data_IF_993681157293
#
_entry.id   IF_993681157293
#
_cell.length_a   1.000
_cell.length_b   1.000
_cell.length_c   1.000
_cell.angle_alpha   90.00
_cell.angle_beta   90.00
_cell.angle_gamma   90.00
#
_symmetry.space_group_name_H-M   'P 1'
#
loop_
_entity.id
_entity.type
_entity.pdbx_description
1 polymer ?
#
# COMPACT_ATOMS: atom_id res chain seq x y z
N UNK A 1 20.17 -17.97 3.70
CA UNK A 1 19.43 -17.84 3.47
C UNK A 1 19.58 -16.35 2.38
N UNK A 2 19.10 -16.21 1.71
CA UNK A 2 19.28 -14.51 0.28
C UNK A 2 18.00 -14.14 0.74
N UNK A 3 18.03 -12.77 1.13
CA UNK A 3 17.20 -11.75 1.07
C UNK A 3 17.50 -10.54 0.26
N UNK A 4 16.51 -9.76 0.26
CA UNK A 4 16.63 -8.45 -1.01
C UNK A 4 15.66 -7.27 -0.51
N UNK A 5 16.47 -6.38 -0.87
CA UNK A 5 15.79 -5.15 -0.32
C UNK A 5 14.40 -4.97 -0.97
N UNK A 6 13.26 -4.33 -0.31
CA UNK A 6 11.97 -4.00 -0.93
C UNK A 6 11.57 -2.77 0.03
N UNK A 7 11.38 -2.16 -1.00
CA UNK A 7 10.56 -0.79 -0.30
C UNK A 7 9.17 -0.80 -0.47
N UNK A 8 8.92 -0.47 1.44
CA UNK A 8 7.77 -0.20 1.95
C UNK A 8 7.43 0.96 2.69
N UNK A 9 5.96 1.59 2.46
CA UNK A 9 5.16 2.99 2.94
C UNK A 9 5.24 2.76 3.70
N UNK A 10 5.44 3.53 4.91
CA UNK A 10 4.62 3.71 5.82
C UNK A 10 4.20 5.31 5.78
N UNK A 11 3.75 5.63 7.13
CA UNK A 11 3.00 6.93 7.31
C UNK A 11 3.54 7.70 8.25
N UNK A 12 4.16 9.37 8.41
CA UNK A 12 4.88 9.58 8.93
C UNK A 12 3.99 11.08 9.01
N UNK A 13 3.12 11.74 9.97
CA UNK A 13 2.03 12.12 9.84
C UNK A 13 1.18 11.95 8.94
N UNK A 14 0.11 13.13 8.06
CA UNK A 14 -0.55 12.84 6.74
C UNK A 14 0.17 12.17 5.55
N UNK A 15 1.75 12.11 5.69
CA UNK A 15 2.36 11.57 4.43
C UNK A 15 3.26 10.12 4.04
N UNK A 16 3.39 9.75 3.56
CA UNK A 16 4.04 8.66 2.89
C UNK A 16 5.76 8.70 3.16
N UNK A 17 5.98 7.24 3.86
CA UNK A 17 7.49 7.47 3.37
C UNK A 17 8.15 6.36 3.40
N UNK A 18 9.37 6.14 2.13
CA UNK A 18 9.43 4.69 1.49
C UNK A 18 10.58 4.05 2.80
N UNK A 19 10.77 3.45 3.41
CA UNK A 19 11.49 2.53 3.65
C UNK A 19 12.18 1.14 3.08
N UNK A 20 13.04 1.07 3.87
CA UNK A 20 13.59 -0.55 2.99
C UNK A 20 14.11 -1.53 4.03
N UNK A 21 13.33 -2.50 3.85
CA UNK A 21 13.63 -3.71 4.57
C UNK A 21 13.85 -5.05 3.81
N UNK A 22 14.70 -5.95 4.78
CA UNK A 22 15.16 -7.22 3.91
C UNK A 22 14.12 -8.07 4.42
N UNK A 23 13.65 -8.96 3.09
CA UNK A 23 12.92 -10.00 2.75
C UNK A 23 13.24 -11.23 2.28
N UNK A 24 13.14 -12.15 2.74
CA UNK A 24 13.44 -13.52 2.04
C UNK A 24 13.35 -13.35 0.85
N UNK A 25 14.59 -14.02 0.20
CA UNK A 25 14.16 -13.52 -1.48
C UNK A 25 14.09 -14.99 -1.79
N UNK A 26 13.24 -15.59 -2.76
CA UNK A 26 12.50 -14.04 -3.71
C UNK A 26 11.20 -13.65 -2.75
N UNK A 27 11.09 -11.96 -2.59
CA UNK A 27 9.93 -11.91 -2.11
C UNK A 27 8.53 -11.65 -2.61
N UNK A 28 7.67 -12.98 -1.75
CA UNK A 28 6.08 -12.74 -2.55
C UNK A 28 5.61 -11.60 -2.42
N UNK A 29 4.37 -11.46 -2.98
CA UNK A 29 3.40 -10.24 -2.65
C UNK A 29 3.07 -10.47 -1.22
N UNK A 30 2.51 -11.64 -0.83
CA UNK A 30 1.93 -12.02 0.77
C UNK A 30 3.03 -11.56 1.56
N UNK A 31 4.42 -12.12 1.32
CA UNK A 31 5.42 -11.12 2.66
C UNK A 31 5.73 -9.87 2.41
N UNK A 32 5.61 -9.25 1.32
CA UNK A 32 5.39 -7.66 1.24
C UNK A 32 4.31 -7.56 2.30
N UNK A 33 2.66 -7.34 1.79
CA UNK A 33 1.83 -7.67 2.09
C UNK A 33 1.71 -7.91 4.13
N UNK A 34 2.60 -8.60 4.22
CA UNK A 34 2.41 -9.03 5.85
C UNK A 34 3.75 -8.06 6.71
N UNK A 35 4.71 -7.42 5.60
CA UNK A 35 5.42 -6.92 6.35
C UNK A 35 5.07 -5.55 6.28
N UNK A 36 4.08 -4.98 5.19
CA UNK A 36 3.19 -3.36 5.34
C UNK A 36 2.04 -3.88 7.21
N UNK A 37 1.05 -5.03 6.73
CA UNK A 37 0.50 -5.20 8.02
C UNK A 37 1.13 -5.17 9.47
N UNK A 38 2.63 -5.93 9.52
CA UNK A 38 2.72 -5.48 10.92
C UNK A 38 3.50 -4.73 11.18
N UNK A 39 3.79 -3.25 10.54
CA UNK A 39 4.15 -2.04 10.95
C UNK A 39 5.89 -1.93 10.66
N UNK A 40 5.98 -0.29 11.19
CA UNK A 40 6.83 -0.02 10.60
C UNK A 40 8.37 -0.83 11.12
N UNK A 41 9.76 -1.05 11.33
CA UNK A 41 10.81 -1.48 11.33
C UNK A 41 10.64 -0.84 13.47
N UNK A 42 11.27 -1.42 13.94
CA UNK A 42 11.31 -0.56 15.55
C UNK A 42 12.66 -0.37 15.43
N UNK A 43 12.95 0.33 16.57
CA UNK A 43 13.87 1.12 16.74
C UNK A 43 14.13 2.63 16.32
N UNK A 44 14.91 3.38 15.50
CA UNK A 44 15.65 4.40 15.54
C UNK A 44 14.99 4.39 13.74
N UNK A 45 15.04 3.33 12.89
CA UNK A 45 14.60 3.25 11.51
C UNK A 45 12.94 3.77 11.23
N UNK A 46 12.28 3.16 12.14
CA UNK A 46 10.86 3.25 12.23
C UNK A 46 10.39 4.47 13.04
N UNK A 47 10.82 4.99 13.79
CA UNK A 47 10.81 5.85 14.68
C UNK A 47 9.92 7.21 14.03
N UNK A 48 8.26 7.52 14.44
CA UNK A 48 7.29 8.30 14.01
C UNK A 48 6.85 7.87 12.43
N UNK A 49 6.85 6.27 12.72
CA UNK A 49 6.32 6.05 11.65
C UNK A 49 5.07 5.29 12.05
N UNK A 50 3.83 5.00 11.20
CA UNK A 50 2.75 4.21 11.33
C UNK A 50 2.38 3.73 10.44
N UNK A 51 1.34 2.55 10.06
CA UNK A 51 0.73 1.96 9.07
C UNK A 51 -0.91 1.98 9.29
N UNK A 52 -2.04 2.67 8.41
CA UNK A 52 -2.82 2.57 8.54
C UNK A 52 -3.88 1.09 7.70
N UNK A 53 -3.07 0.59 7.63
CA UNK A 53 -3.79 -1.41 7.71
C UNK A 53 -3.95 -2.11 8.78
N UNK A 54 -5.24 -2.24 8.87
CA UNK A 54 -5.45 -3.33 10.05
C UNK A 54 -4.84 -4.54 10.17
N UNK A 55 -4.17 -4.83 11.10
CA UNK A 55 -3.80 -5.31 11.89
C UNK A 55 -4.29 -6.81 11.37
N UNK A 56 -5.60 -7.05 11.07
CA UNK A 56 -6.11 -8.33 10.62
C UNK A 56 -7.15 -7.86 9.11
N UNK A 57 -6.29 -7.59 8.45
CA UNK A 57 -6.66 -7.18 7.03
C UNK A 57 -6.90 -8.41 6.05
N UNK A 58 -7.88 -8.94 5.61
CA UNK A 58 -8.29 -9.98 4.97
C UNK A 58 -8.36 -9.24 3.12
N UNK A 59 -6.70 -9.63 2.44
CA UNK A 59 -6.87 -9.10 1.34
C UNK A 59 -6.35 -9.99 0.14
N UNK A 60 -6.70 -10.20 -0.85
CA UNK A 60 -6.75 -11.43 -1.68
C UNK A 60 -5.60 -10.58 -3.39
N UNK A 61 -4.56 -10.31 -3.39
CA UNK A 61 -4.02 -10.07 -4.46
C UNK A 61 -3.28 -11.12 -5.50
N UNK A 62 -4.53 -10.39 -6.71
CA UNK A 62 -3.94 -11.07 -7.88
C UNK A 62 -2.98 -10.09 -8.78
N UNK A 63 -2.25 -10.84 -9.36
CA UNK A 63 -1.60 -9.83 -10.34
C UNK A 63 -1.35 -10.56 -11.68
N UNK A 64 -2.19 -9.48 -12.93
CA UNK A 64 -2.16 -10.29 -14.38
C UNK A 64 -1.86 -8.70 -14.90
N UNK A 65 -0.75 -9.09 -15.87
CA UNK A 65 -0.69 -8.27 -17.12
C UNK A 65 -0.52 -6.67 -16.34
N UNK A 66 0.41 -6.63 -15.59
CA UNK A 66 0.92 -5.56 -14.93
C UNK A 66 0.06 -4.78 -13.99
N UNK A 67 -1.45 -5.48 -13.81
CA UNK A 67 -2.23 -5.06 -12.64
C UNK A 67 -2.27 -5.59 -11.49
N UNK A 68 -2.28 -5.22 -10.63
CA UNK A 68 -2.78 -6.07 -9.39
C UNK A 68 -3.73 -5.75 -8.56
N UNK A 69 -4.65 -6.81 -8.80
CA UNK A 69 -5.84 -6.42 -8.45
C UNK A 69 -6.04 -7.12 -6.58
N UNK A 70 -6.56 -5.86 -6.02
CA UNK A 70 -6.64 -6.17 -4.16
C UNK A 70 -7.78 -6.53 -4.12
N UNK A 71 -8.59 -7.52 -3.80
CA UNK A 71 -9.62 -8.12 -3.20
C UNK A 71 -9.88 -7.37 -1.52
N UNK A 72 -10.15 -7.10 -0.97
CA UNK A 72 -10.49 -6.68 0.61
C UNK A 72 -12.26 -6.98 1.22
N UNK A 73 -12.15 -7.04 2.26
CA UNK A 73 -13.37 -7.24 2.73
C UNK A 73 -13.99 -5.67 3.05
N UNK A 74 -15.84 -5.20 3.43
CA UNK A 74 -16.39 -4.26 3.08
C UNK A 74 -15.21 -3.37 5.04
N UNK A 75 -15.07 -4.21 5.67
CA UNK A 75 -14.85 -3.41 7.37
C UNK A 75 -13.20 -3.11 6.64
N UNK A 76 -12.47 -3.37 5.61
CA UNK A 76 -11.14 -2.19 5.91
C UNK A 76 -11.49 -0.65 5.11
N UNK A 77 -12.61 -0.71 4.55
CA UNK A 77 -13.41 1.24 3.61
C UNK A 77 -13.64 1.85 5.10
N UNK A 78 -14.72 0.94 5.85
CA UNK A 78 -15.47 1.44 6.65
C UNK A 78 -15.17 1.79 7.69
N UNK A 79 -14.31 1.27 8.71
CA UNK A 79 -13.36 1.07 10.06
C UNK A 79 -12.73 2.09 9.68
N UNK A 80 -12.08 2.84 8.53
CA UNK A 80 -11.38 3.60 8.82
C UNK A 80 -11.85 5.41 8.31
N UNK A 81 -11.01 6.23 8.57
CA UNK A 81 -11.33 7.77 8.85
C UNK A 81 -11.17 8.09 7.32
N UNK A 82 -11.74 8.97 7.04
CA UNK A 82 -11.73 9.15 5.38
C UNK A 82 -10.13 9.36 5.35
N UNK A 83 -9.45 10.41 6.19
CA UNK A 83 -7.94 10.68 5.62
C UNK A 83 -7.14 8.76 5.81
N UNK A 84 -7.38 7.97 6.80
CA UNK A 84 -7.00 7.10 6.76
C UNK A 84 -6.98 5.88 5.87
N UNK A 85 -8.07 5.97 4.95
CA UNK A 85 -8.72 4.79 4.00
C UNK A 85 -7.85 5.77 2.59
N UNK A 86 -7.39 6.70 2.49
CA UNK A 86 -6.72 7.81 1.62
C UNK A 86 -5.35 7.06 1.51
N UNK A 87 -4.55 7.04 2.76
CA UNK A 87 -3.09 7.05 3.22
C UNK A 87 -2.73 4.82 3.05
N UNK A 88 -3.88 4.35 3.58
CA UNK A 88 -3.75 2.79 3.34
C UNK A 88 -3.92 2.37 2.23
N UNK A 89 -4.98 2.93 1.62
CA UNK A 89 -4.79 2.72 0.06
C UNK A 89 -3.53 3.09 -0.95
N UNK A 90 -2.79 4.34 -0.61
CA UNK A 90 -1.33 5.20 -0.81
C UNK A 90 -0.40 3.82 -0.26
N UNK A 91 -0.34 3.26 1.16
CA UNK A 91 0.51 2.87 1.56
C UNK A 91 0.75 1.16 0.52
N UNK A 92 -0.54 0.89 -0.18
CA UNK A 92 -0.82 -0.57 -0.90
C UNK A 92 -0.15 0.02 -2.70
N UNK A 93 -0.91 1.29 -2.79
CA UNK A 93 -0.39 1.13 -4.24
C UNK A 93 0.76 1.10 -4.61
N UNK A 94 1.37 2.80 -3.48
CA UNK A 94 3.24 2.67 -3.33
C UNK A 94 3.44 1.59 -3.51
N UNK A 95 3.41 0.94 -2.46
CA UNK A 95 4.14 0.14 -1.97
C UNK A 95 4.32 -1.43 -3.36
N UNK A 96 3.04 -1.88 -3.58
CA UNK A 96 3.13 -3.07 -4.67
C UNK A 96 3.50 -2.26 -6.09
N UNK A 97 3.09 -1.36 -6.34
CA UNK A 97 3.62 -0.64 -7.98
C UNK A 97 5.26 -0.31 -7.91
N UNK A 98 5.88 -0.62 -6.61
CA UNK A 98 7.24 -0.62 -6.63
C UNK A 98 7.93 -1.71 -7.22
N UNK A 99 7.08 -3.34 -7.23
CA UNK A 99 7.75 -4.19 -7.09
C UNK A 99 7.56 -4.69 -8.75
N UNK A 100 8.63 -5.89 -9.09
CA UNK A 100 8.82 -6.01 -10.55
C UNK A 100 7.04 -6.64 -11.05
N UNK A 101 6.59 -5.90 -12.07
CA UNK A 101 5.44 -6.71 -12.73
C UNK A 101 4.75 -5.59 -12.62
N UNK A 102 4.56 -4.83 -11.87
CA UNK A 102 3.25 -4.16 -11.40
C UNK A 102 3.19 -2.70 -11.74
N UNK A 103 2.48 -2.26 -12.40
CA UNK A 103 2.61 -0.72 -12.80
C UNK A 103 0.88 -0.69 -12.42
N UNK A 104 0.38 -1.08 -11.89
CA UNK A 104 -0.81 -0.28 -11.54
C UNK A 104 -1.83 -1.53 -10.70
N UNK A 105 -3.05 -0.58 -9.91
CA UNK A 105 -3.41 -1.74 -8.95
C UNK A 105 -4.92 -1.25 -8.98
N UNK A 106 -5.93 -2.35 -9.13
CA UNK A 106 -7.10 -2.08 -9.10
C UNK A 106 -7.50 -2.28 -7.72
N UNK A 107 -8.95 -1.74 -6.98
CA UNK A 107 -9.37 -2.31 -5.65
C UNK A 107 -10.92 -2.96 -5.92
N UNK A 108 -11.12 -3.91 -5.19
CA UNK A 108 -12.48 -4.36 -5.16
C UNK A 108 -12.80 -4.88 -3.43
N UNK A 109 -14.06 -4.89 -3.31
CA UNK A 109 -14.50 -5.48 -2.29
C UNK A 109 -15.67 -6.46 -2.02
N UNK A 110 -15.35 -7.58 -1.34
CA UNK A 110 -16.32 -8.73 -1.81
C UNK A 110 -16.49 -9.01 -3.31
N UNK A 111 -15.45 -9.23 -4.29
CA UNK A 111 -15.70 -9.32 -5.89
C UNK A 111 -16.13 -8.05 -6.52
N UNK A 112 -16.33 -6.95 -5.95
CA UNK A 112 -17.29 -5.65 -6.90
C UNK A 112 -16.33 -4.33 -6.62
N UNK A 113 -16.04 -4.19 -7.93
CA UNK A 113 -15.32 -2.74 -8.06
C UNK A 113 -15.59 -1.72 -6.62
N UNK A 114 -14.85 -0.85 -6.57
CA UNK A 114 -14.96 0.02 -5.43
C UNK A 114 -14.23 1.14 -5.83
N UNK A 115 -15.07 2.57 -5.56
CA UNK A 115 -13.83 4.06 -5.45
C UNK A 115 -13.89 4.01 -4.84
N UNK A 116 -12.22 4.41 -4.99
CA UNK A 116 -10.97 4.16 -3.81
C UNK A 116 -10.41 5.59 -3.73
N UNK A 117 -10.33 7.09 -3.03
CA UNK A 117 -9.97 8.06 -3.01
C UNK A 117 -8.19 7.71 -3.21
N UNK A 118 -7.76 9.31 -4.22
CA UNK A 118 -6.42 9.11 -4.57
C UNK A 118 -5.86 10.53 -3.64
N UNK A 119 -4.76 10.18 -3.71
CA UNK A 119 -3.47 10.81 -3.06
C UNK A 119 -3.96 12.82 -3.25
N UNK A 120 -4.97 13.32 -4.26
CA UNK A 120 -5.18 14.80 -4.45
C UNK A 120 -6.59 14.47 -3.82
N UNK A 121 -7.27 13.52 -3.01
CA UNK A 121 -8.29 13.52 -2.66
C UNK A 121 -10.13 13.77 -3.52
N UNK A 122 -9.92 13.35 -4.68
CA UNK A 122 -10.54 13.06 -5.75
C UNK A 122 -10.56 11.39 -5.43
N UNK A 123 -12.05 10.75 -6.17
CA UNK A 123 -12.11 9.47 -5.90
C UNK A 123 -12.07 8.64 -7.38
N UNK A 124 -11.12 8.18 -7.34
CA UNK A 124 -11.34 7.04 -8.65
C UNK A 124 -12.84 6.47 -9.04
N UNK A 125 -12.99 6.10 -9.97
CA UNK A 125 -14.12 5.57 -10.89
C UNK A 125 -13.99 3.95 -10.27
N UNK A 126 -15.17 3.18 -9.98
CA UNK A 126 -15.42 1.81 -9.80
C UNK A 126 -14.93 1.53 -10.84
N UNK A 127 -13.94 0.56 -11.27
CA UNK A 127 -13.42 -0.19 -11.93
C UNK A 127 -12.02 -0.11 -12.66
N UNK A 128 -11.63 1.39 -12.35
CA UNK A 128 -10.54 2.22 -12.97
C UNK A 128 -9.09 1.64 -12.20
N UNK A 129 -7.93 1.49 -12.72
CA UNK A 129 -6.81 1.57 -12.14
C UNK A 129 -6.24 2.74 -11.71
N UNK A 130 -5.45 2.40 -10.32
CA UNK A 130 -4.81 3.51 -9.94
C UNK A 130 -3.56 3.08 -9.87
N UNK A 131 -2.11 4.55 -9.83
CA UNK A 131 -0.79 3.95 -10.06
C UNK A 131 -0.10 5.23 -9.42
N UNK A 132 1.40 4.65 -9.17
CA UNK A 132 2.37 5.14 -8.45
C UNK A 132 1.33 6.88 -8.41
N UNK A 133 1.50 7.17 -9.51
CA UNK A 133 1.93 8.38 -10.18
C UNK A 133 0.11 9.41 -9.03
N UNK A 134 -0.54 8.37 -9.03
CA UNK A 134 -1.94 8.89 -8.31
C UNK A 134 -1.78 9.27 -6.86
N UNK A 135 -0.69 8.51 -6.09
CA UNK A 135 -0.73 8.96 -4.77
C UNK A 135 1.33 9.93 -4.73
N UNK A 136 2.01 9.64 -5.51
CA UNK A 136 2.77 10.63 -5.64
C UNK A 136 2.98 11.47 -4.68
N UNK A 137 2.31 12.49 -4.66
CA UNK A 137 1.92 13.73 -3.99
C UNK A 137 2.16 13.72 -2.39
N UNK A 138 1.95 12.53 -2.29
CA UNK A 138 1.53 12.37 -0.96
C UNK A 138 2.88 11.87 -0.10
N UNK A 139 3.94 11.51 -1.01
CA UNK A 139 5.48 11.26 -0.34
C UNK A 139 6.04 12.20 0.20
N UNK A 140 6.66 11.90 1.10
CA UNK A 140 7.69 13.00 1.73
C UNK A 140 8.72 12.74 0.76
N UNK A 141 9.39 14.11 0.40
CA UNK A 141 10.63 14.29 -0.54
C UNK A 141 11.88 14.62 0.68
N UNK A 142 12.51 13.21 0.41
CA UNK A 142 13.74 13.10 1.30
C UNK A 142 14.74 14.55 0.56
N UNK A 143 14.41 15.53 1.43
CA UNK A 143 15.69 16.51 1.32
C UNK A 143 16.88 16.17 1.25
N UNK A 144 17.37 16.21 -0.23
CA UNK A 144 18.79 15.69 -0.12
C UNK A 144 19.28 16.12 0.36
#
# INVERSE_FOLDING_TARGET
MLSEPVELYYISDDRLVATTQSIVSPATISQVLAALIAGPPTGNNGLGLRSALPTVLNAEIDISKGVAQINTTAEFLTELSPIDQRLAIAQLVLTFTRRPGVGQVIFTVDDQNVAVPRGRGDLAKPGSTVSFDDYSSLIVALAG
#
